data_IF_680029954923
#
_entry.id   IF_680029954923
#
_cell.length_a   1.000
_cell.length_b   1.000
_cell.length_c   1.000
_cell.angle_alpha   90.00
_cell.angle_beta   90.00
_cell.angle_gamma   90.00
#
_symmetry.space_group_name_H-M   'P 1'
#
loop_
_entity.id
_entity.type
_entity.pdbx_description
1 polymer ?
#
# COMPACT_ATOMS: atom_id res chain seq x y z
N UNK A 1 -17.90 2.87 -11.63
CA UNK A 1 -16.68 1.81 -10.62
C UNK A 1 -17.47 2.16 -8.94
N UNK A 2 -16.93 1.28 -8.23
CA UNK A 2 -17.23 1.18 -6.78
C UNK A 2 -16.50 2.09 -6.42
N UNK A 3 -16.69 2.80 -5.44
CA UNK A 3 -15.20 3.59 -4.85
C UNK A 3 -14.83 2.65 -3.88
N UNK A 4 -13.15 3.06 -3.82
CA UNK A 4 -12.19 2.18 -3.52
C UNK A 4 -12.61 2.21 -1.83
N UNK A 5 -12.01 1.27 -0.82
CA UNK A 5 -12.37 1.69 0.07
C UNK A 5 -10.80 2.08 0.72
N UNK A 6 -10.90 2.99 1.67
CA UNK A 6 -9.51 2.91 1.63
C UNK A 6 -9.30 2.68 3.64
N UNK A 7 -8.15 2.14 3.48
CA UNK A 7 -6.90 1.73 5.34
C UNK A 7 -6.70 3.06 5.56
N UNK A 8 -7.20 4.11 6.07
CA UNK A 8 -6.58 5.04 6.55
C UNK A 8 -6.38 5.62 8.54
N UNK A 9 -7.57 4.85 8.87
CA UNK A 9 -7.48 4.58 10.66
C UNK A 9 -8.16 3.35 10.49
N UNK A 10 -7.95 2.79 11.82
CA UNK A 10 -8.58 1.96 12.60
C UNK A 10 -10.36 1.86 13.14
N UNK A 11 -10.17 3.18 12.93
CA UNK A 11 -11.64 3.97 12.88
C UNK A 11 -12.99 3.78 12.31
N UNK A 12 -12.33 3.35 10.96
CA UNK A 12 -13.03 3.53 10.05
C UNK A 12 -13.59 1.91 9.57
N UNK A 13 -12.89 1.00 10.21
CA UNK A 13 -13.70 -0.20 10.64
C UNK A 13 -14.10 -0.96 12.01
N UNK A 14 -15.00 -1.86 11.67
CA UNK A 14 -15.65 -2.68 12.66
C UNK A 14 -15.25 -3.55 13.28
N UNK A 15 -15.28 -4.04 14.57
CA UNK A 15 -14.22 -5.12 15.36
C UNK A 15 -14.40 -6.44 14.65
N UNK A 16 -15.30 -6.35 14.05
CA UNK A 16 -15.49 -8.06 13.39
C UNK A 16 -14.72 -7.71 11.44
N UNK A 17 -14.37 -6.67 11.16
CA UNK A 17 -13.83 -6.15 9.97
C UNK A 17 -12.08 -6.63 10.18
N UNK A 18 -11.73 -6.10 11.60
CA UNK A 18 -10.25 -6.13 11.92
C UNK A 18 -10.35 -7.35 12.35
N UNK A 19 -11.36 -8.26 13.07
CA UNK A 19 -11.13 -9.55 13.27
C UNK A 19 -10.86 -10.21 11.98
N UNK A 20 -11.58 -10.01 11.16
CA UNK A 20 -11.68 -10.78 9.67
C UNK A 20 -10.28 -10.91 8.94
N UNK A 21 -9.44 -9.52 8.98
CA UNK A 21 -8.29 -9.75 8.64
C UNK A 21 -7.26 -9.44 9.17
N UNK A 22 -7.34 -10.09 10.28
CA UNK A 22 -6.20 -10.68 11.14
C UNK A 22 -6.35 -12.34 11.28
N UNK A 23 -7.58 -12.90 11.16
CA UNK A 23 -7.60 -14.20 10.53
C UNK A 23 -6.96 -14.10 9.33
N UNK A 24 -7.68 -13.92 8.16
CA UNK A 24 -6.87 -13.73 6.99
C UNK A 24 -5.34 -13.53 6.70
N UNK A 25 -4.94 -12.64 7.50
CA UNK A 25 -3.51 -12.48 7.49
C UNK A 25 -2.61 -13.73 7.96
N UNK A 26 -3.28 -14.19 9.45
CA UNK A 26 -3.21 -15.66 10.04
C UNK A 26 -2.78 -16.87 8.57
N UNK A 27 -4.06 -17.03 7.64
CA UNK A 27 -4.28 -17.80 6.66
C UNK A 27 -3.17 -17.49 5.62
N UNK A 28 -2.98 -16.70 5.33
CA UNK A 28 -1.91 -16.16 4.02
C UNK A 28 -0.35 -16.99 4.80
N UNK A 29 -0.19 -16.55 5.68
CA UNK A 29 1.03 -16.37 6.67
C UNK A 29 0.84 -18.36 6.89
N UNK A 30 0.40 -19.02 7.04
CA UNK A 30 0.53 -20.29 6.88
C UNK A 30 0.35 -21.06 5.40
N UNK A 31 -0.33 -20.29 4.77
CA UNK A 31 -0.07 -20.47 2.88
C UNK A 31 1.49 -20.13 2.52
N UNK A 32 2.00 -19.10 2.88
CA UNK A 32 3.48 -19.10 2.50
C UNK A 32 4.06 -19.92 2.95
N UNK A 33 4.22 -20.09 4.19
CA UNK A 33 4.91 -21.31 4.82
C UNK A 33 5.04 -22.46 4.64
N UNK A 34 3.55 -23.06 3.71
CA UNK A 34 3.32 -24.06 2.97
C UNK A 34 3.76 -24.39 1.15
N UNK A 35 4.40 -23.21 0.98
CA UNK A 35 4.90 -23.01 -0.15
C UNK A 35 4.04 -22.36 -1.16
N UNK A 36 2.56 -22.54 -0.89
CA UNK A 36 1.32 -22.52 -1.49
C UNK A 36 0.74 -20.91 -1.54
N UNK A 37 1.64 -20.35 -2.16
CA UNK A 37 0.86 -18.86 -1.69
C UNK A 37 0.51 -18.83 -3.46
N UNK A 38 -0.79 -17.60 -3.11
CA UNK A 38 -1.64 -17.68 -4.63
C UNK A 38 -1.21 -16.20 -4.52
N UNK A 39 -1.08 -15.99 -6.38
CA UNK A 39 -0.62 -15.23 -7.20
C UNK A 39 -2.08 -13.79 -6.94
N UNK A 40 -2.16 -13.79 -5.90
CA UNK A 40 -3.43 -12.83 -5.70
C UNK A 40 -3.20 -11.34 -6.50
N UNK A 41 -1.96 -10.45 -6.28
CA UNK A 41 -1.64 -9.28 -6.86
C UNK A 41 -0.72 -9.57 -8.57
N UNK A 42 -1.19 -10.84 -9.18
CA UNK A 42 -0.64 -11.18 -10.68
C UNK A 42 -0.92 -9.85 -11.24
N UNK A 43 0.35 -9.21 -12.11
CA UNK A 43 0.22 -7.84 -13.29
C UNK A 43 0.04 -6.79 -12.01
N UNK A 44 -0.10 -6.83 -10.65
CA UNK A 44 -0.80 -5.31 -9.58
C UNK A 44 0.14 -4.82 -9.48
N UNK A 45 0.59 -3.34 -9.30
CA UNK A 45 1.28 -2.46 -9.20
C UNK A 45 1.08 -1.72 -8.19
N UNK A 46 1.95 -1.68 -7.03
CA UNK A 46 1.95 -0.34 -5.53
C UNK A 46 2.60 0.56 -5.81
N UNK A 47 1.96 1.37 -5.66
CA UNK A 47 2.80 3.03 -5.61
C UNK A 47 3.74 3.04 -3.99
N UNK A 48 4.21 3.47 -3.60
CA UNK A 48 4.89 3.37 -2.22
C UNK A 48 5.14 5.00 -2.24
N UNK A 49 4.92 6.20 -1.79
CA UNK A 49 5.02 6.90 -1.03
C UNK A 49 5.40 7.40 0.11
N UNK A 50 7.04 7.98 0.29
CA UNK A 50 7.15 7.69 1.72
C UNK A 50 8.31 8.96 1.90
N UNK A 51 7.33 9.78 2.46
CA UNK A 51 7.94 11.42 2.95
C UNK A 51 9.33 10.89 4.42
N UNK A 52 8.99 9.94 5.06
CA UNK A 52 9.54 9.25 6.01
C UNK A 52 10.79 8.31 5.64
N UNK A 53 11.39 8.14 5.94
CA UNK A 53 12.00 6.79 5.81
C UNK A 53 11.70 5.89 7.00
N UNK A 54 11.53 4.64 6.42
CA UNK A 54 10.93 3.18 7.12
C UNK A 54 11.57 1.88 6.40
N UNK A 55 11.86 1.42 7.29
CA UNK A 55 12.92 -0.35 6.70
C UNK A 55 11.91 -1.56 6.94
N UNK A 56 11.06 -1.74 8.08
CA UNK A 56 10.11 -2.67 8.29
C UNK A 56 8.73 -2.19 7.52
N UNK A 57 8.36 -0.69 6.77
CA UNK A 57 7.65 -1.19 6.04
C UNK A 57 7.84 -1.32 4.46
N UNK A 58 8.87 -0.85 4.31
CA UNK A 58 9.26 -0.53 3.01
C UNK A 58 9.49 -1.97 2.88
N UNK A 59 10.18 -2.83 3.10
CA UNK A 59 10.21 -4.23 3.39
C UNK A 59 8.72 -4.87 2.88
N UNK A 60 8.00 -4.91 4.26
CA UNK A 60 6.94 -5.56 4.14
C UNK A 60 5.40 -5.42 3.21
N UNK A 61 5.62 -3.57 2.81
CA UNK A 61 5.20 -4.22 1.14
C UNK A 61 5.66 -4.49 -0.06
N UNK A 62 6.63 -4.26 -0.17
CA UNK A 62 7.31 -4.65 -1.14
C UNK A 62 7.31 -6.26 -1.15
N UNK A 63 8.04 -6.82 -0.15
CA UNK A 63 8.11 -8.20 -0.33
C UNK A 63 6.29 -9.05 -0.16
N UNK A 64 5.32 -8.05 0.27
CA UNK A 64 3.95 -8.91 0.33
C UNK A 64 3.65 -8.79 -1.16
N UNK A 65 3.72 -7.37 -2.26
CA UNK A 65 3.34 -7.52 -3.20
C UNK A 65 4.61 -8.46 -4.16
N UNK A 66 5.43 -8.66 -3.94
CA UNK A 66 6.21 -9.53 -4.55
C UNK A 66 6.04 -10.98 -4.77
N UNK A 67 6.04 -11.45 -3.19
CA UNK A 67 5.64 -12.78 -2.88
C UNK A 67 3.83 -13.17 -3.10
N UNK A 68 3.08 -12.43 -4.00
CA UNK A 68 1.62 -11.91 -4.31
C UNK A 68 1.74 -12.51 -5.79
N UNK A 69 2.85 -12.28 -6.53
CA UNK A 69 2.98 -12.05 -7.82
C UNK A 69 2.84 -10.84 -8.37
N UNK A 70 3.01 -9.73 -7.72
CA UNK A 70 2.49 -7.94 -7.96
C UNK A 70 3.96 -7.46 -8.05
N UNK A 71 3.92 -6.49 -7.86
CA UNK A 71 4.95 -5.45 -8.11
C UNK A 71 4.83 -3.82 -7.51
N UNK A 72 6.45 -3.49 -6.74
CA UNK A 72 6.14 -2.28 -5.85
C UNK A 72 7.17 -1.15 -6.76
N UNK A 73 6.33 0.12 -6.42
CA UNK A 73 7.18 1.07 -6.95
C UNK A 73 7.59 2.23 -5.56
N UNK A 74 8.85 2.29 -5.51
CA UNK A 74 9.47 3.13 -4.42
C UNK A 74 9.33 4.81 -4.69
N UNK A 75 8.83 5.24 -3.83
CA UNK A 75 8.82 7.00 -4.63
C UNK A 75 9.12 7.81 -3.16
N UNK A 76 10.09 8.53 -3.13
CA UNK A 76 10.81 9.44 -2.75
C UNK A 76 11.22 10.55 -2.95
N UNK A 77 10.60 11.82 -1.72
CA UNK A 77 10.72 13.13 -2.21
C UNK A 77 12.07 13.59 -2.96
N UNK A 78 13.45 12.94 -2.64
CA UNK A 78 14.29 13.32 -3.02
C UNK A 78 14.60 12.62 -4.59
N UNK A 79 14.07 11.67 -4.74
CA UNK A 79 13.90 11.53 -6.23
C UNK A 79 13.05 11.54 -7.14
N UNK A 80 11.64 12.54 -6.45
CA UNK A 80 10.10 12.76 -7.24
C UNK A 80 10.10 14.22 -7.60
N UNK A 81 8.86 14.84 -8.05
CA UNK A 81 8.43 15.45 -7.94
C UNK A 81 7.85 15.76 -6.32
N UNK A 82 7.22 15.31 -5.87
CA UNK A 82 7.01 15.03 -4.39
C UNK A 82 7.65 16.15 -3.54
N UNK A 83 9.31 15.92 -3.86
CA UNK A 83 10.08 17.04 -2.95
C UNK A 83 10.25 18.18 -3.58
N UNK A 84 9.50 18.78 -4.92
CA UNK A 84 10.00 19.99 -5.40
C UNK A 84 8.89 20.89 -5.51
N UNK A 85 7.90 20.93 -4.89
CA UNK A 85 6.44 21.36 -4.99
C UNK A 85 5.58 20.96 -5.62
N UNK A 86 5.48 20.03 -6.11
CA UNK A 86 4.19 19.10 -6.79
C UNK A 86 3.28 19.27 -5.28
N UNK A 87 2.05 19.85 -5.99
CA UNK A 87 0.71 19.85 -5.12
C UNK A 87 0.38 17.78 -4.80
N UNK A 88 0.33 17.85 -3.62
CA UNK A 88 -0.19 16.38 -3.40
C UNK A 88 -1.55 15.72 -4.18
N UNK A 89 -2.52 16.44 -4.02
CA UNK A 89 -3.00 16.20 -5.30
C UNK A 89 -2.99 15.70 -6.74
N UNK A 90 -2.22 16.79 -7.28
CA UNK A 90 -1.81 16.29 -8.57
C UNK A 90 -0.83 15.25 -8.60
N UNK A 91 0.23 15.03 -7.94
CA UNK A 91 0.52 13.42 -8.13
C UNK A 91 -0.65 12.54 -7.36
N UNK A 92 -1.46 12.41 -6.68
CA UNK A 92 -2.62 11.42 -6.37
C UNK A 92 -3.56 11.49 -8.14
N UNK A 93 -3.67 12.41 -8.49
CA UNK A 93 -4.30 12.72 -9.94
C UNK A 93 -3.62 11.58 -10.84
N UNK A 94 -1.83 11.74 -11.19
CA UNK A 94 -0.92 10.66 -11.71
C UNK A 94 -0.73 9.07 -11.69
N UNK A 95 -0.57 9.23 -10.16
CA UNK A 95 -0.39 7.87 -10.14
C UNK A 95 -1.65 6.99 -9.74
N UNK A 96 -2.63 7.32 -9.57
CA UNK A 96 -3.93 6.87 -9.53
C UNK A 96 -4.37 6.01 -10.96
N UNK A 97 -3.29 7.07 -12.19
CA UNK A 97 -3.51 6.18 -13.47
C UNK A 97 -3.02 5.03 -13.72
N UNK A 98 -1.89 5.13 -13.21
CA UNK A 98 -0.47 4.09 -13.09
C UNK A 98 -0.22 2.92 -12.77
N UNK A 99 -1.07 3.34 -11.18
CA UNK A 99 -0.94 1.87 -10.24
C UNK A 99 -2.20 1.75 -9.80
N UNK A 100 -2.20 0.14 -9.44
CA UNK A 100 -3.53 -0.44 -9.43
C UNK A 100 -3.79 0.03 -7.65
N UNK A 101 -2.57 0.35 -6.61
CA UNK A 101 -2.86 0.67 -4.98
C UNK A 101 -1.72 1.61 -5.11
N UNK A 102 -2.02 2.54 -3.92
CA UNK A 102 -1.34 3.44 -3.15
C UNK A 102 -1.03 3.36 -1.75
N UNK A 103 0.00 3.22 -1.38
CA UNK A 103 0.42 3.38 0.05
C UNK A 103 1.38 4.59 0.39
N UNK A 104 0.74 5.40 1.50
CA UNK A 104 1.46 6.57 1.97
C UNK A 104 2.03 6.33 2.85
N UNK A 105 3.01 6.62 3.16
CA UNK A 105 4.36 7.18 4.73
C UNK A 105 4.33 9.02 4.74
N UNK A 106 3.47 9.56 5.37
CA UNK A 106 3.60 10.97 5.23
C UNK A 106 3.56 11.80 6.93
N UNK A 107 3.76 12.72 7.15
CA UNK A 107 4.08 13.47 8.36
C UNK A 107 2.54 13.99 9.18
N UNK A 108 1.73 14.14 8.59
CA UNK A 108 0.08 14.45 9.10
C UNK A 108 -0.82 13.87 8.07
N UNK A 109 -2.16 13.30 8.86
CA UNK A 109 -2.96 12.35 8.50
C UNK A 109 -3.82 13.69 7.84
N UNK A 110 -3.87 14.78 7.39
CA UNK A 110 -4.77 15.96 6.69
C UNK A 110 -3.91 15.86 5.26
N UNK A 111 -2.96 15.68 5.24
CA UNK A 111 -2.77 14.73 3.52
C UNK A 111 -3.12 13.73 2.98
N UNK A 112 -3.47 12.82 3.49
CA UNK A 112 -4.48 11.70 2.97
C UNK A 112 -5.99 11.72 2.93
N UNK A 113 -6.22 13.11 3.64
CA UNK A 113 -7.94 13.13 3.46
C UNK A 113 -8.38 13.45 2.14
#
# INVERSE_FOLDING_TARGET
>A
MKQPRHFLTLLDFSTNELQTLIARAIELKAMQRAGQCPELFKNKVLGMVFEKSSTRTRVSFETAMIQFGGNAIFLSPENTQLGRGEPIEDTARVLSRMVDCIMVRTYAHEKIK
#
